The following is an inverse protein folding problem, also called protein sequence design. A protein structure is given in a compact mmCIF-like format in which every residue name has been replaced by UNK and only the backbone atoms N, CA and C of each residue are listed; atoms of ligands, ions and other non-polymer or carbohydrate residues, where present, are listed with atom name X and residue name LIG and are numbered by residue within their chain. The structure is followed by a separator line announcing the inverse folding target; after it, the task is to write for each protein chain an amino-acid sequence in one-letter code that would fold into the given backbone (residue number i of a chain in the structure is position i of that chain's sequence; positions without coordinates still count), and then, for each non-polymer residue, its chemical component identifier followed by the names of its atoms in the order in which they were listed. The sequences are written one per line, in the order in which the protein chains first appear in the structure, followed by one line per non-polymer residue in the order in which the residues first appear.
data_IF_447418357376
#
_entry.id   IF_447418357376
#
_cell.length_a   1.000
_cell.length_b   1.000
_cell.length_c   1.000
_cell.angle_alpha   90.00
_cell.angle_beta   90.00
_cell.angle_gamma   90.00
#
_symmetry.space_group_name_H-M   'P 1'
#
loop_
_entity.id
_entity.type
_entity.pdbx_description
1 polymer ?
#
# COMPACT_ATOMS: atom_id res chain seq x y z
N UNK A 1 -24.84 -27.50 53.48
CA UNK A 1 -25.02 -26.17 54.05
C UNK A 1 -23.59 -25.60 54.56
N UNK A 2 -23.04 -25.34 54.15
CA UNK A 2 -21.83 -24.71 55.07
C UNK A 2 -21.09 -23.91 54.29
N UNK A 3 -21.18 -22.67 53.85
CA UNK A 3 -20.62 -21.24 53.28
C UNK A 3 -20.69 -20.58 54.86
N UNK A 4 -19.64 -19.17 54.68
CA UNK A 4 -18.52 -19.10 54.10
C UNK A 4 -17.90 -18.28 54.93
N UNK A 5 -16.50 -18.09 54.70
CA UNK A 5 -15.69 -16.56 54.98
C UNK A 5 -15.41 -16.72 56.34
N UNK A 6 -13.61 -17.05 56.47
CA UNK A 6 -13.30 -16.77 57.47
C UNK A 6 -11.82 -16.53 57.29
N UNK A 7 -11.08 -14.85 57.47
CA UNK A 7 -9.85 -15.04 57.70
C UNK A 7 -8.91 -15.40 57.42
N UNK A 8 -8.18 -14.80 56.87
CA UNK A 8 -6.86 -14.70 56.15
C UNK A 8 -6.56 -13.03 56.08
N UNK A 9 -6.47 -12.34 57.03
CA UNK A 9 -5.40 -10.84 57.12
C UNK A 9 -4.45 -11.41 56.54
N UNK A 10 -3.22 -11.09 55.66
CA UNK A 10 -2.48 -10.13 55.41
C UNK A 10 -2.27 -9.04 54.43
N UNK A 11 -2.67 -8.16 54.97
CA UNK A 11 -2.15 -6.72 54.57
C UNK A 11 -0.79 -6.17 54.43
N UNK A 12 -0.73 -6.08 53.41
CA UNK A 12 0.98 -5.63 53.37
C UNK A 12 1.73 -5.57 51.82
N UNK A 13 1.29 -4.56 51.20
CA UNK A 13 1.72 -4.62 49.40
C UNK A 13 3.26 -3.98 49.56
N UNK A 14 3.45 -3.52 47.85
CA UNK A 14 2.62 -3.88 46.76
C UNK A 14 3.21 -5.13 45.85
N UNK A 15 1.91 -4.96 45.15
CA UNK A 15 2.18 -6.20 44.24
C UNK A 15 2.64 -4.87 43.20
N UNK A 16 3.37 -5.58 42.16
CA UNK A 16 3.85 -4.73 41.39
C UNK A 16 3.00 -5.12 39.76
N UNK A 17 1.95 -4.57 39.92
CA UNK A 17 1.04 -4.89 38.65
C UNK A 17 1.57 -4.87 37.08
N UNK A 18 1.33 -5.38 36.20
CA UNK A 18 2.09 -5.20 35.25
C UNK A 18 1.06 -4.07 34.67
N UNK A 19 2.12 -2.75 34.18
CA UNK A 19 1.43 -1.57 33.33
C UNK A 19 0.57 -2.38 32.26
N UNK A 20 -0.61 -1.62 32.05
CA UNK A 20 -1.22 -2.18 30.61
C UNK A 20 -0.25 -1.62 29.64
N UNK A 21 0.42 -2.26 28.45
CA UNK A 21 1.18 -1.62 27.55
C UNK A 21 0.23 -0.82 26.97
N UNK A 22 0.65 0.58 27.06
CA UNK A 22 0.23 1.89 25.98
C UNK A 22 0.75 1.25 24.60
N UNK A 23 -0.35 0.43 24.34
CA UNK A 23 -0.23 0.21 22.85
C UNK A 23 0.64 1.42 21.60
N UNK A 24 1.36 1.14 21.63
CA UNK A 24 2.20 2.20 21.00
C UNK A 24 1.44 2.01 19.61
N UNK A 25 0.33 3.02 19.75
CA UNK A 25 -0.12 3.72 18.09
C UNK A 25 1.31 4.20 17.57
N UNK A 26 1.40 2.99 16.71
CA UNK A 26 2.88 3.45 15.77
C UNK A 26 1.41 4.19 14.36
N UNK A 27 1.76 5.81 14.82
CA UNK A 27 1.28 6.97 13.90
C UNK A 27 1.50 6.33 12.81
N UNK A 28 0.11 6.49 11.79
CA UNK A 28 0.89 5.83 9.89
C UNK A 28 1.63 6.32 9.95
N UNK A 29 2.95 6.43 9.43
CA UNK A 29 3.81 7.25 8.82
C UNK A 29 2.88 7.03 7.27
N UNK A 30 2.27 6.66 6.73
CA UNK A 30 1.49 6.51 5.47
C UNK A 30 1.13 7.64 4.50
N UNK A 31 1.56 8.26 4.66
CA UNK A 31 1.79 9.63 4.07
C UNK A 31 3.04 9.34 2.93
N UNK A 32 4.05 9.29 3.63
CA UNK A 32 5.31 9.03 3.04
C UNK A 32 5.18 7.78 2.52
N UNK A 33 4.90 6.54 2.75
CA UNK A 33 5.01 4.77 2.26
C UNK A 33 4.39 5.42 0.54
N UNK A 34 2.87 5.53 1.01
CA UNK A 34 1.97 6.20 0.03
C UNK A 34 2.91 6.84 -1.48
N UNK A 35 3.10 7.69 -0.91
CA UNK A 35 3.81 8.50 -1.99
C UNK A 35 4.96 7.78 -2.59
N UNK A 36 5.70 7.32 -1.91
CA UNK A 36 6.90 6.47 -2.42
C UNK A 36 6.65 5.22 -3.16
N UNK A 37 5.53 4.70 -2.76
CA UNK A 37 4.65 3.44 -3.55
C UNK A 37 4.35 4.21 -4.91
N UNK A 38 4.22 4.90 -5.00
CA UNK A 38 3.49 5.66 -6.07
C UNK A 38 4.05 6.58 -7.23
N UNK A 39 5.65 6.51 -6.47
CA UNK A 39 6.53 6.87 -7.38
C UNK A 39 7.13 5.80 -8.09
N UNK A 40 7.38 4.84 -7.16
CA UNK A 40 8.00 3.57 -7.43
C UNK A 40 7.20 3.10 -8.75
N UNK A 41 5.64 2.72 -8.77
CA UNK A 41 5.08 2.56 -9.57
C UNK A 41 4.93 2.95 -11.07
N UNK A 42 5.06 4.38 -10.64
CA UNK A 42 4.96 5.49 -12.03
C UNK A 42 6.30 5.35 -12.60
N UNK A 43 7.46 5.07 -11.97
CA UNK A 43 8.50 4.89 -13.02
C UNK A 43 8.95 3.02 -14.13
N UNK A 44 7.87 2.26 -12.76
CA UNK A 44 7.93 0.38 -13.07
C UNK A 44 7.11 0.97 -14.73
N UNK A 45 6.21 2.16 -14.92
CA UNK A 45 5.23 1.90 -16.08
C UNK A 45 6.18 2.77 -17.09
N UNK A 46 6.93 3.89 -16.65
CA UNK A 46 7.86 4.23 -17.62
C UNK A 46 8.46 2.86 -18.64
N UNK A 47 9.29 1.85 -17.03
CA UNK A 47 10.51 1.11 -17.61
C UNK A 47 9.27 0.19 -19.06
N UNK A 48 8.05 -0.22 -18.43
CA UNK A 48 6.99 -1.08 -19.32
C UNK A 48 6.91 -0.62 -20.84
N UNK A 49 6.51 0.61 -21.14
CA UNK A 49 6.63 1.55 -21.93
C UNK A 49 7.29 1.50 -22.93
N UNK A 50 8.33 1.46 -22.52
CA UNK A 50 9.60 1.54 -23.00
C UNK A 50 10.26 0.22 -23.24
N UNK A 51 10.21 -0.84 -22.41
CA UNK A 51 10.21 -2.24 -22.91
C UNK A 51 9.22 -2.55 -24.15
N UNK A 52 8.02 -2.28 -24.08
CA UNK A 52 6.81 -2.10 -24.84
C UNK A 52 7.22 -1.47 -26.09
N UNK A 53 7.57 -0.64 -26.62
CA UNK A 53 8.29 0.34 -27.54
C UNK A 53 9.18 -0.48 -27.89
N UNK A 54 10.44 -0.85 -27.12
CA UNK A 54 11.39 -1.77 -27.92
C UNK A 54 11.15 -3.18 -28.32
N UNK A 55 10.39 -4.06 -28.06
CA UNK A 55 9.46 -5.01 -28.72
C UNK A 55 8.65 -4.69 -29.57
N UNK A 56 7.83 -3.36 -29.88
CA UNK A 56 7.29 -3.21 -31.26
C UNK A 56 8.10 -3.26 -31.89
N UNK A 57 9.61 -1.84 -31.48
CA UNK A 57 10.12 -1.92 -33.12
C UNK A 57 11.09 -3.30 -33.15
N UNK A 58 11.49 -4.31 -32.53
CA UNK A 58 11.79 -5.48 -32.38
C UNK A 58 11.60 -6.53 -33.48
N UNK A 59 9.95 -6.46 -33.20
CA UNK A 59 8.92 -7.39 -34.46
C UNK A 59 8.97 -6.33 -35.45
N UNK A 60 8.63 -5.36 -35.34
CA UNK A 60 8.79 -5.01 -37.35
C UNK A 60 9.63 -5.02 -37.83
N UNK A 61 10.98 -4.94 -36.93
CA UNK A 61 12.44 -5.30 -37.36
C UNK A 61 13.01 -6.82 -37.82
N UNK A 62 12.06 -7.49 -37.63
CA UNK A 62 11.89 -9.13 -37.71
C UNK A 62 12.88 -10.16 -36.94
N UNK A 63 13.25 -8.95 -36.06
CA UNK A 63 14.13 -9.54 -35.00
C UNK A 63 13.38 -10.51 -33.61
N UNK A 64 12.49 -10.32 -33.40
CA UNK A 64 11.43 -11.10 -32.89
C UNK A 64 10.34 -11.64 -33.73
N UNK A 65 9.87 -12.43 -34.12
CA UNK A 65 8.43 -13.85 -34.22
C UNK A 65 7.73 -14.08 -33.44
N UNK A 66 7.79 -13.72 -32.26
CA UNK A 66 6.64 -13.76 -30.90
C UNK A 66 5.76 -12.94 -30.76
N UNK A 67 4.62 -13.05 -31.76
CA UNK A 67 3.36 -12.11 -32.04
C UNK A 67 2.68 -12.06 -30.85
N UNK A 68 2.75 -13.33 -30.19
CA UNK A 68 2.04 -13.68 -29.16
C UNK A 68 2.15 -12.77 -27.96
N UNK A 69 3.96 -12.88 -27.27
CA UNK A 69 4.23 -12.14 -26.27
C UNK A 69 3.84 -10.43 -26.65
N UNK A 70 4.32 -10.19 -27.74
CA UNK A 70 3.67 -8.69 -28.07
C UNK A 70 2.48 -8.26 -28.07
N UNK A 71 1.24 -8.95 -28.53
CA UNK A 71 0.43 -8.51 -27.85
C UNK A 71 -0.32 -8.98 -26.39
N UNK A 72 0.32 -10.08 -25.61
CA UNK A 72 -0.14 -10.07 -24.45
C UNK A 72 0.88 -8.41 -23.50
N UNK A 73 2.19 -8.38 -23.84
CA UNK A 73 2.84 -7.02 -23.70
C UNK A 73 1.98 -5.43 -23.37
N UNK A 74 1.16 -5.29 -24.77
CA UNK A 74 0.02 -4.35 -25.37
C UNK A 74 -0.92 -4.74 -24.37
N UNK A 75 -1.61 -5.57 -24.20
CA UNK A 75 -2.58 -5.89 -23.09
C UNK A 75 -2.49 -5.56 -21.81
N UNK A 76 -1.24 -6.21 -21.00
CA UNK A 76 -0.92 -5.65 -19.85
C UNK A 76 -0.19 -4.03 -19.62
N UNK A 77 0.00 -3.27 -20.78
CA UNK A 77 0.31 -1.91 -20.45
C UNK A 77 -1.27 -1.08 -20.73
N UNK A 78 -2.27 -1.74 -21.46
CA UNK A 78 -3.40 -1.05 -21.52
C UNK A 78 -3.99 -0.72 -20.44
N UNK A 79 -3.88 -2.28 -19.91
CA UNK A 79 -4.63 -2.22 -18.71
C UNK A 79 -3.97 -1.69 -17.53
N UNK A 80 -2.54 -1.76 -17.08
CA UNK A 80 -2.10 -0.94 -16.06
C UNK A 80 -2.30 0.82 -16.25
N UNK A 81 -2.07 1.15 -17.70
CA UNK A 81 -2.64 2.24 -17.58
C UNK A 81 -3.58 2.99 -17.73
N UNK A 82 -4.58 1.99 -18.05
CA UNK A 82 -6.26 2.48 -17.39
C UNK A 82 -6.62 2.69 -15.79
N UNK A 83 -5.30 1.90 -15.02
CA UNK A 83 -5.68 1.67 -13.39
C UNK A 83 -4.61 2.85 -13.19
N UNK A 84 -3.81 3.43 -13.88
CA UNK A 84 -2.74 4.58 -13.45
C UNK A 84 -4.10 5.73 -13.66
N UNK A 85 -4.95 5.79 -14.31
CA UNK A 85 -5.74 7.02 -15.15
C UNK A 85 -6.94 6.78 -13.83
N UNK A 86 -7.26 5.92 -13.42
CA UNK A 86 -8.18 5.55 -12.13
C UNK A 86 -7.26 6.30 -10.86
N UNK A 87 -6.30 6.12 -10.16
CA UNK A 87 -5.45 6.19 -9.59
C UNK A 87 -5.00 8.05 -9.46
N UNK A 88 -5.25 8.70 -10.87
CA UNK A 88 -4.72 9.94 -11.10
C UNK A 88 -6.18 10.42 -10.03
N UNK A 89 -7.34 10.19 -10.66
CA UNK A 89 -8.55 10.60 -10.27
C UNK A 89 -8.67 10.45 -8.82
N UNK A 90 -8.29 9.44 -8.47
CA UNK A 90 -8.36 9.28 -6.89
C UNK A 90 -7.29 9.85 -5.85
N UNK A 91 -5.95 10.49 -6.20
CA UNK A 91 -5.37 10.75 -6.05
C UNK A 91 -5.49 12.75 -5.57
N UNK A 92 -6.17 12.85 -6.87
CA UNK A 92 -6.46 14.23 -7.06
C UNK A 92 -7.88 14.49 -6.25
N UNK A 93 -9.15 13.74 -5.37
CA UNK A 93 -10.01 13.84 -5.09
C UNK A 93 -9.64 13.93 -3.10
N UNK A 94 -8.34 12.68 -2.97
CA UNK A 94 -7.42 12.92 -1.77
C UNK A 94 -7.05 14.12 -1.45
N UNK A 95 -6.36 14.44 -2.60
CA UNK A 95 -6.38 16.40 -2.43
C UNK A 95 -6.91 17.13 -1.80
N UNK A 96 -7.97 16.89 -2.65
CA UNK A 96 -8.88 17.94 -2.67
C UNK A 96 -9.34 17.73 -1.03
N UNK A 97 -9.95 16.52 -0.98
CA UNK A 97 -10.37 16.42 1.10
C UNK A 97 -9.71 16.97 1.83
N UNK A 98 -8.40 16.65 1.80
CA UNK A 98 -7.61 17.37 2.45
C UNK A 98 -7.25 18.60 2.63
N UNK A 99 -7.74 19.41 1.47
CA UNK A 99 -7.63 20.86 1.97
C UNK A 99 -8.97 21.20 2.28
N UNK A 100 -9.74 20.23 1.80
CA UNK A 100 -11.81 20.88 2.73
C UNK A 100 -10.88 20.32 4.22
N UNK A 101 -10.48 19.41 4.81
CA UNK A 101 -10.33 19.39 6.52
C UNK A 101 -9.55 20.70 6.92
N UNK A 102 -8.53 21.46 6.09
CA UNK A 102 -8.04 22.67 6.75
C UNK A 102 -8.78 24.17 6.39
N UNK A 103 -9.61 24.08 5.77
CA UNK A 103 -10.95 25.45 5.69
C UNK A 103 -11.70 25.53 7.66
#
# INVERSE_FOLDING_TARGET
MSDPLGLISNAGGPQNLPRPMQGQQSRPQGGADFKKMLMQNLNEVNALQQDASQAAEDLMTGKRKDLEGVVAATDKAETAFKMLQAMRNQVMQAYDEIKQMRV
#
